data_IF_509191755164
#
_entry.id   IF_509191755164
#
_cell.length_a   1.000
_cell.length_b   1.000
_cell.length_c   1.000
_cell.angle_alpha   90.00
_cell.angle_beta   90.00
_cell.angle_gamma   90.00
#
_symmetry.space_group_name_H-M   'P 1'
#
loop_
_entity.id
_entity.type
_entity.pdbx_description
1 polymer ?
#
# COMPACT_ATOMS: atom_id res chain seq x y z
N UNK A 1 -34.95 32.77 -18.83
CA UNK A 1 -35.69 33.90 -18.62
C UNK A 1 -36.13 35.28 -18.79
N UNK A 2 -37.11 35.88 -19.13
CA UNK A 2 -37.19 37.64 -19.39
C UNK A 2 -37.93 38.31 -18.66
N UNK A 3 -37.78 39.22 -18.39
CA UNK A 3 -38.54 39.96 -17.58
C UNK A 3 -39.80 40.31 -18.17
N UNK A 4 -40.84 40.57 -17.29
CA UNK A 4 -41.96 40.85 -17.03
C UNK A 4 -42.30 42.10 -18.11
N UNK A 5 -42.81 41.92 -19.21
CA UNK A 5 -42.95 42.95 -19.92
C UNK A 5 -44.54 43.31 -20.76
N UNK A 6 -45.44 42.97 -19.80
CA UNK A 6 -47.10 43.56 -20.01
C UNK A 6 -47.30 45.10 -19.95
N UNK A 7 -48.39 45.36 -20.56
CA UNK A 7 -48.27 46.93 -20.27
C UNK A 7 -48.63 47.39 -19.14
N UNK A 8 -48.78 46.51 -18.14
CA UNK A 8 -48.83 46.72 -16.21
C UNK A 8 -47.76 46.86 -15.52
N UNK A 9 -46.29 46.13 -16.45
CA UNK A 9 -45.14 45.95 -15.94
C UNK A 9 -44.42 47.45 -15.14
N UNK A 10 -43.87 47.82 -14.14
CA UNK A 10 -43.54 48.68 -13.67
C UNK A 10 -42.27 49.43 -14.60
N UNK A 11 -42.27 50.11 -15.37
CA UNK A 11 -41.00 50.92 -16.14
C UNK A 11 -40.11 51.01 -15.26
N UNK A 12 -38.90 50.75 -15.60
CA UNK A 12 -37.33 50.92 -14.63
C UNK A 12 -37.33 50.67 -13.73
N UNK A 13 -38.10 49.93 -13.18
CA UNK A 13 -37.97 49.74 -11.49
C UNK A 13 -36.20 49.14 -11.16
N UNK A 14 -35.88 48.75 -11.94
CA UNK A 14 -34.43 48.29 -11.58
C UNK A 14 -33.44 48.84 -12.46
N UNK A 15 -33.55 49.78 -13.20
CA UNK A 15 -32.90 51.00 -13.84
C UNK A 15 -33.19 50.81 -15.71
N UNK A 16 -32.54 51.99 -16.30
CA UNK A 16 -33.33 52.15 -17.52
C UNK A 16 -33.28 50.83 -18.28
N UNK A 17 -34.35 50.60 -18.88
CA UNK A 17 -34.99 49.33 -19.51
C UNK A 17 -35.23 48.36 -19.02
N UNK A 18 -35.51 48.52 -17.77
CA UNK A 18 -35.51 46.93 -16.86
C UNK A 18 -37.07 47.21 -16.01
N UNK A 19 -37.60 46.57 -16.66
CA UNK A 19 -39.47 46.55 -16.01
C UNK A 19 -39.00 45.85 -15.07
N UNK A 20 -40.11 45.53 -14.41
CA UNK A 20 -40.27 44.99 -13.10
C UNK A 20 -42.10 44.66 -12.14
N UNK A 21 -42.17 44.07 -11.34
CA UNK A 21 -43.06 44.33 -10.60
C UNK A 21 -44.34 44.88 -9.80
N UNK A 22 -45.03 45.72 -9.86
CA UNK A 22 -45.77 46.27 -8.63
C UNK A 22 -47.03 45.64 -8.82
N UNK A 23 -47.33 46.02 -7.49
CA UNK A 23 -48.76 45.79 -6.73
C UNK A 23 -49.87 46.45 -7.08
N UNK A 24 -49.65 47.41 -7.70
CA UNK A 24 -50.16 48.50 -7.95
C UNK A 24 -50.54 49.51 -7.37
N UNK A 25 -51.24 50.54 -6.98
CA UNK A 25 -51.71 51.35 -6.19
C UNK A 25 -53.31 51.62 -6.11
N UNK A 26 -54.44 51.57 -5.51
CA UNK A 26 -55.33 51.60 -6.04
C UNK A 26 -55.78 52.98 -5.52
N UNK A 27 -55.16 54.02 -4.49
CA UNK A 27 -55.38 55.32 -4.38
C UNK A 27 -54.77 55.96 -5.60
N UNK A 28 -53.89 55.59 -6.41
CA UNK A 28 -53.52 56.68 -7.92
C UNK A 28 -54.16 55.68 -8.78
N UNK A 29 -54.67 54.34 -8.93
CA UNK A 29 -55.39 54.03 -9.86
C UNK A 29 -54.43 53.04 -10.69
N UNK A 30 -53.06 53.09 -10.31
CA UNK A 30 -51.94 52.05 -11.09
C UNK A 30 -52.36 50.99 -10.46
N UNK A 31 -52.35 49.83 -11.69
CA UNK A 31 -53.02 48.93 -12.08
C UNK A 31 -51.59 47.36 -11.61
N UNK A 32 -52.37 46.47 -10.90
CA UNK A 32 -51.12 45.55 -10.50
C UNK A 32 -50.77 44.66 -11.91
N UNK A 33 -49.54 44.42 -12.11
CA UNK A 33 -48.92 43.55 -12.95
C UNK A 33 -49.52 42.76 -13.35
N UNK A 34 -50.02 42.57 -14.00
CA UNK A 34 -50.64 41.45 -14.77
C UNK A 34 -49.82 40.45 -15.82
N UNK A 35 -49.86 39.02 -15.15
CA UNK A 35 -48.33 37.96 -15.74
C UNK A 35 -49.27 37.37 -16.87
N UNK A 36 -48.20 37.03 -18.31
CA UNK A 36 -48.65 36.36 -19.59
C UNK A 36 -47.90 35.29 -19.26
N UNK A 37 -48.96 34.39 -20.59
CA UNK A 37 -48.13 32.83 -20.81
C UNK A 37 -46.59 32.88 -20.74
N UNK A 38 -46.04 33.85 -21.58
CA UNK A 38 -44.58 33.87 -22.11
C UNK A 38 -43.95 34.15 -20.51
N UNK A 39 -44.40 34.99 -19.80
CA UNK A 39 -43.52 34.42 -18.18
C UNK A 39 -43.92 33.41 -17.70
N UNK A 40 -44.48 32.68 -17.89
CA UNK A 40 -44.98 30.87 -17.20
C UNK A 40 -44.00 30.12 -17.86
N UNK A 41 -44.56 29.95 -19.33
CA UNK A 41 -43.68 29.20 -20.05
C UNK A 41 -42.34 29.01 -20.06
N UNK A 42 -42.08 30.62 -19.67
CA UNK A 42 -40.36 31.23 -19.76
C UNK A 42 -39.78 30.23 -18.22
N UNK A 43 -40.94 30.35 -17.27
CA UNK A 43 -40.59 29.88 -15.81
C UNK A 43 -40.76 28.05 -15.79
N UNK A 44 -41.40 28.14 -16.69
CA UNK A 44 -41.45 26.46 -16.59
C UNK A 44 -40.58 25.73 -17.03
N UNK A 45 -40.05 26.12 -18.45
CA UNK A 45 -38.97 25.72 -19.33
C UNK A 45 -37.48 26.12 -18.87
N UNK A 46 -37.61 26.34 -17.63
CA UNK A 46 -36.46 26.68 -17.11
C UNK A 46 -35.80 26.07 -16.03
N UNK A 47 -37.18 25.62 -15.24
CA UNK A 47 -37.21 24.21 -14.14
C UNK A 47 -37.10 23.24 -14.91
N UNK A 48 -37.91 23.23 -15.88
CA UNK A 48 -38.32 21.58 -16.55
C UNK A 48 -36.85 21.50 -17.15
N UNK A 49 -36.05 22.46 -18.10
CA UNK A 49 -34.84 22.16 -18.28
C UNK A 49 -33.50 21.91 -17.50
N UNK A 50 -33.62 22.08 -16.14
CA UNK A 50 -32.69 21.46 -15.17
C UNK A 50 -32.77 20.17 -14.40
N UNK A 51 -34.23 19.68 -14.51
CA UNK A 51 -34.66 18.28 -14.18
C UNK A 51 -34.18 17.30 -15.51
N UNK A 52 -34.28 17.85 -16.97
CA UNK A 52 -34.35 16.89 -17.94
C UNK A 52 -32.82 16.87 -18.19
N UNK A 53 -31.84 17.58 -17.79
CA UNK A 53 -30.31 17.66 -17.99
C UNK A 53 -29.74 17.10 -16.78
N UNK A 54 -30.58 16.60 -15.98
CA UNK A 54 -29.84 15.29 -15.07
C UNK A 54 -30.47 13.96 -15.68
N UNK A 55 -31.06 13.82 -16.72
CA UNK A 55 -30.80 12.93 -17.38
C UNK A 55 -32.65 12.17 -16.30
N UNK A 56 -33.89 12.83 -16.07
CA UNK A 56 -35.00 12.62 -15.53
C UNK A 56 -36.20 13.25 -16.09
N UNK A 57 -37.04 11.73 -16.54
CA UNK A 57 -38.20 12.33 -17.42
C UNK A 57 -39.45 13.52 -16.38
N UNK A 58 -39.54 14.54 -17.04
CA UNK A 58 -40.58 15.10 -16.61
C UNK A 58 -42.26 14.39 -16.00
N UNK A 59 -42.63 14.66 -14.84
CA UNK A 59 -44.02 14.13 -13.89
C UNK A 59 -44.41 14.71 -13.08
N UNK A 60 -45.84 15.32 -14.06
CA UNK A 60 -46.98 16.17 -13.53
C UNK A 60 -47.20 15.75 -11.32
N UNK A 61 -46.90 14.00 -11.76
CA UNK A 61 -47.40 13.81 -10.62
C UNK A 61 -46.17 13.79 -9.17
N UNK A 62 -45.08 14.23 -9.71
CA UNK A 62 -43.96 14.27 -8.53
C UNK A 62 -43.82 15.57 -8.49
N UNK A 63 -43.34 16.08 -7.11
CA UNK A 63 -43.36 17.76 -6.87
C UNK A 63 -41.85 17.58 -6.28
N UNK A 64 -40.73 16.96 -5.89
CA UNK A 64 -39.83 17.13 -6.08
C UNK A 64 -38.45 17.23 -6.89
N UNK A 65 -38.87 16.90 -7.90
CA UNK A 65 -38.14 16.97 -9.20
C UNK A 65 -37.09 17.39 -9.41
N UNK A 66 -37.41 18.82 -9.09
CA UNK A 66 -35.88 19.93 -9.12
C UNK A 66 -35.16 19.80 -7.71
N UNK A 67 -35.82 19.82 -6.66
CA UNK A 67 -34.92 19.42 -5.82
C UNK A 67 -33.50 18.06 -5.87
N UNK A 68 -34.11 16.75 -6.34
CA UNK A 68 -33.71 16.00 -6.78
C UNK A 68 -32.78 16.24 -7.87
N UNK A 69 -32.78 16.97 -8.66
CA UNK A 69 -31.91 17.45 -9.88
C UNK A 69 -30.76 18.44 -9.10
N UNK A 70 -30.95 19.39 -8.57
CA UNK A 70 -29.69 19.96 -8.18
C UNK A 70 -29.15 18.91 -7.38
N UNK A 71 -29.93 17.93 -6.47
CA UNK A 71 -28.78 17.25 -5.63
C UNK A 71 -27.84 16.44 -6.43
N UNK A 72 -27.89 15.86 -7.30
CA UNK A 72 -27.85 15.03 -8.79
C UNK A 72 -26.80 15.86 -9.47
N UNK A 73 -26.92 17.05 -9.51
CA UNK A 73 -26.40 17.75 -9.94
C UNK A 73 -25.12 18.57 -9.60
N UNK A 74 -25.36 18.79 -7.91
CA UNK A 74 -23.98 18.62 -6.81
C UNK A 74 -23.11 17.63 -6.66
N UNK A 75 -24.28 16.47 -6.67
CA UNK A 75 -23.25 14.86 -6.42
C UNK A 75 -22.38 14.58 -7.62
N UNK A 76 -22.39 14.88 -9.35
CA UNK A 76 -21.94 15.05 -10.04
C UNK A 76 -20.67 16.31 -10.21
N UNK A 77 -20.99 16.89 -9.68
CA UNK A 77 -20.24 18.04 -9.89
C UNK A 77 -18.77 17.58 -8.40
N UNK A 78 -18.95 16.92 -7.61
CA UNK A 78 -18.70 15.99 -6.68
C UNK A 78 -17.49 14.55 -7.09
N UNK A 79 -18.36 14.26 -7.69
CA UNK A 79 -17.83 12.62 -8.80
C UNK A 79 -16.87 12.94 -9.86
N UNK A 80 -16.48 14.08 -10.32
CA UNK A 80 -15.69 14.61 -11.20
C UNK A 80 -14.33 14.90 -10.65
N UNK A 81 -13.90 14.13 -9.43
CA UNK A 81 -13.01 14.04 -8.63
C UNK A 81 -12.49 13.02 -8.39
N UNK A 82 -11.54 12.38 -8.21
CA UNK A 82 -10.60 10.94 -7.33
C UNK A 82 -11.22 11.35 -5.81
N UNK A 83 -11.86 10.31 -5.41
CA UNK A 83 -11.99 10.16 -4.27
C UNK A 83 -10.87 9.40 -2.93
N UNK A 84 -10.32 10.14 -2.48
CA UNK A 84 -9.57 9.62 -1.46
C UNK A 84 -9.67 8.45 -0.31
N UNK A 85 -10.78 8.42 -0.38
CA UNK A 85 -11.38 7.34 0.47
C UNK A 85 -11.25 6.05 -0.34
N UNK A 86 -11.76 6.31 -1.72
CA UNK A 86 -11.65 5.01 -3.13
C UNK A 86 -9.68 4.35 -3.22
N UNK A 87 -8.66 4.89 -3.04
CA UNK A 87 -7.62 5.23 -3.27
C UNK A 87 -7.26 4.41 -4.94
N UNK A 88 -8.24 5.47 -5.68
CA UNK A 88 -8.04 5.02 -7.09
C UNK A 88 -8.68 4.39 -7.94
N UNK A 89 -9.61 3.54 -7.01
CA UNK A 89 -10.75 2.37 -7.26
C UNK A 89 -11.66 3.05 -8.13
N UNK A 90 -12.08 4.55 -8.31
CA UNK A 90 -12.60 5.36 -9.18
C UNK A 90 -12.10 5.45 -10.62
N UNK A 91 -11.16 5.65 -10.66
CA UNK A 91 -10.52 5.78 -12.12
C UNK A 91 -11.03 4.52 -13.31
N UNK A 92 -11.69 5.05 -13.97
CA UNK A 92 -12.85 4.41 -14.93
C UNK A 92 -11.20 3.06 -15.91
N UNK A 93 -10.67 4.19 -16.49
CA UNK A 93 -9.44 3.69 -17.60
C UNK A 93 -8.10 3.76 -16.48
N UNK A 94 -7.75 2.72 -15.52
CA UNK A 94 -6.34 2.71 -14.78
C UNK A 94 -5.36 2.70 -15.91
N UNK A 95 -5.38 2.23 -16.76
CA UNK A 95 -3.60 1.82 -17.96
C UNK A 95 -3.87 3.03 -18.48
N UNK A 96 -4.83 3.86 -19.38
CA UNK A 96 -5.09 4.98 -19.46
C UNK A 96 -4.28 6.48 -17.97
N UNK A 97 -4.57 6.13 -17.56
CA UNK A 97 -4.22 6.83 -16.14
C UNK A 97 -2.68 6.96 -15.74
N UNK A 98 -2.42 5.52 -16.01
CA UNK A 98 -0.54 5.51 -15.39
C UNK A 98 0.10 5.81 -16.69
N UNK A 99 -0.55 5.92 -18.06
CA UNK A 99 0.13 6.65 -18.96
C UNK A 99 0.27 7.99 -18.92
N UNK A 100 -1.10 8.83 -18.73
CA UNK A 100 -0.73 9.88 -18.31
C UNK A 100 0.17 10.81 -17.61
N UNK A 101 0.32 9.79 -16.62
CA UNK A 101 1.12 9.86 -15.46
C UNK A 101 2.50 9.80 -15.51
N UNK A 102 2.80 9.25 -17.04
CA UNK A 102 4.05 8.61 -17.56
C UNK A 102 4.89 7.48 -16.24
N UNK A 103 3.94 6.83 -15.97
CA UNK A 103 4.46 5.64 -14.86
C UNK A 103 4.54 4.13 -15.79
N UNK A 104 4.13 4.44 -17.18
CA UNK A 104 4.15 2.98 -18.03
C UNK A 104 5.41 2.09 -18.12
N UNK A 105 6.51 2.63 -18.36
CA UNK A 105 8.13 1.88 -18.04
C UNK A 105 8.21 1.38 -16.72
N UNK A 106 8.13 2.53 -15.65
CA UNK A 106 8.19 2.32 -13.99
C UNK A 106 7.40 0.57 -13.74
N UNK A 107 6.05 0.87 -14.25
CA UNK A 107 5.19 -0.03 -14.04
C UNK A 107 5.79 -1.54 -14.50
N UNK A 108 6.45 -1.17 -15.55
CA UNK A 108 7.01 -2.49 -16.39
C UNK A 108 8.26 -2.76 -15.83
N UNK A 109 9.16 -2.23 -15.33
CA UNK A 109 10.33 -1.82 -14.50
C UNK A 109 10.00 -2.83 -13.00
N UNK A 110 9.02 -2.68 -12.49
CA UNK A 110 8.70 -2.89 -11.11
C UNK A 110 8.03 -4.80 -11.21
N UNK A 111 7.47 -4.99 -12.70
CA UNK A 111 6.94 -6.69 -12.61
C UNK A 111 8.29 -7.35 -12.49
N UNK A 112 9.75 -7.06 -12.72
CA UNK A 112 10.69 -7.33 -12.30
C UNK A 112 11.83 -7.57 -11.81
N UNK A 113 11.37 -6.23 -11.00
CA UNK A 113 12.27 -5.94 -9.84
C UNK A 113 12.66 -6.44 -8.63
N UNK A 114 11.57 -7.58 -8.36
CA UNK A 114 11.65 -8.72 -7.41
C UNK A 114 11.76 -10.04 -8.72
N UNK A 115 12.99 -10.54 -7.90
CA UNK A 115 13.48 -11.75 -9.00
C UNK A 115 12.39 -13.15 -8.46
N UNK A 116 11.32 -13.25 -9.28
CA UNK A 116 10.65 -14.55 -8.97
C UNK A 116 11.38 -15.75 -7.77
N UNK A 117 12.53 -15.98 -8.17
CA UNK A 117 13.29 -16.98 -7.72
C UNK A 117 14.85 -16.38 -7.26
N UNK A 118 15.10 -16.12 -5.66
CA UNK A 118 16.51 -16.16 -5.61
C UNK A 118 17.49 -16.72 -5.40
N UNK A 119 18.33 -16.74 -6.48
CA UNK A 119 19.17 -18.17 -7.68
C UNK A 119 20.39 -18.19 -6.28
N UNK A 120 21.28 -19.13 -6.05
CA UNK A 120 22.54 -19.59 -5.82
C UNK A 120 23.05 -20.31 -6.33
N UNK A 121 24.31 -19.93 -7.54
CA UNK A 121 24.96 -20.55 -8.29
C UNK A 121 23.60 -21.45 -9.55
N UNK A 122 22.59 -20.05 -10.03
CA UNK A 122 21.57 -20.29 -11.32
C UNK A 122 20.67 -21.48 -10.52
N UNK A 123 20.52 -21.91 -9.92
CA UNK A 123 19.63 -22.91 -8.80
C UNK A 123 19.02 -22.21 -8.09
N UNK A 124 17.02 -22.11 -8.12
CA UNK A 124 16.20 -21.37 -7.66
C UNK A 124 16.02 -22.00 -5.66
N UNK A 125 15.78 -21.09 -4.82
CA UNK A 125 16.03 -21.27 -3.65
C UNK A 125 14.35 -21.17 -3.26
N UNK A 126 13.92 -22.58 -3.23
CA UNK A 126 12.41 -22.46 -2.73
C UNK A 126 12.18 -22.96 -1.30
N UNK A 127 13.51 -23.21 -0.40
CA UNK A 127 13.17 -22.93 0.97
C UNK A 127 14.37 -22.43 1.25
N UNK A 128 14.60 -21.82 2.89
CA UNK A 128 15.57 -21.81 3.57
C UNK A 128 17.06 -22.28 3.42
N UNK A 129 18.36 -21.54 3.32
CA UNK A 129 18.95 -22.40 3.09
C UNK A 129 19.71 -22.34 4.53
N UNK A 130 20.29 -24.17 4.87
CA UNK A 130 20.45 -24.40 6.19
C UNK A 130 21.87 -25.00 5.56
N UNK A 131 23.14 -24.20 6.89
CA UNK A 131 24.23 -24.68 6.36
C UNK A 131 25.04 -25.15 7.84
N UNK A 132 25.57 -25.99 7.50
CA UNK A 132 26.42 -27.13 8.47
C UNK A 132 27.52 -27.09 8.28
N UNK A 133 28.57 -27.81 9.38
CA UNK A 133 30.12 -27.85 9.46
C UNK A 133 30.29 -28.70 8.83
N UNK A 134 29.52 -29.41 8.22
CA UNK A 134 29.85 -30.37 7.46
C UNK A 134 29.73 -29.65 5.88
N UNK A 135 28.54 -28.90 4.92
CA UNK A 135 28.38 -28.74 4.04
C UNK A 135 29.76 -27.21 3.44
N UNK A 136 30.42 -27.00 4.55
CA UNK A 136 31.66 -26.28 4.66
C UNK A 136 33.27 -26.74 4.83
N UNK A 137 33.06 -28.21 5.25
CA UNK A 137 34.33 -28.69 6.11
C UNK A 137 34.91 -27.98 6.96
N UNK A 138 34.03 -27.60 8.04
CA UNK A 138 34.46 -26.93 8.91
C UNK A 138 35.28 -28.26 9.91
N UNK A 139 36.16 -28.07 10.80
CA UNK A 139 36.76 -28.83 11.59
C UNK A 139 36.36 -28.80 12.71
N UNK A 140 35.24 -29.65 12.68
CA UNK A 140 34.84 -29.99 13.98
C UNK A 140 35.23 -30.56 15.49
N UNK A 141 34.77 -30.12 17.10
CA UNK A 141 35.81 -31.00 17.62
C UNK A 141 35.35 -32.48 17.68
N UNK A 142 35.09 -33.24 17.02
CA UNK A 142 34.62 -34.27 17.08
C UNK A 142 35.55 -35.09 16.06
N UNK A 143 35.82 -34.35 14.80
CA UNK A 143 36.51 -34.84 13.97
C UNK A 143 38.22 -34.62 14.13
N UNK A 144 38.55 -33.72 15.13
CA UNK A 144 39.57 -33.75 15.76
C UNK A 144 40.21 -34.99 16.62
N UNK A 145 39.20 -35.53 17.09
CA UNK A 145 39.34 -36.46 18.33
C UNK A 145 39.40 -38.20 17.29
N UNK A 146 39.14 -38.15 15.79
CA UNK A 146 38.58 -39.35 14.67
C UNK A 146 40.14 -39.08 14.61
N UNK A 147 41.09 -38.17 14.50
CA UNK A 147 42.23 -37.97 13.38
C UNK A 147 43.54 -38.55 14.26
N UNK A 148 43.36 -37.94 15.54
CA UNK A 148 44.13 -38.02 16.11
C UNK A 148 44.60 -38.95 17.20
N UNK A 149 45.06 -40.21 17.17
CA UNK A 149 45.25 -41.44 18.04
C UNK A 149 45.31 -41.07 19.49
N UNK A 150 44.54 -41.48 20.34
CA UNK A 150 44.64 -41.31 21.97
C UNK A 150 46.64 -41.82 21.84
N UNK A 151 46.96 -41.28 22.63
CA UNK A 151 48.21 -41.11 23.13
C UNK A 151 49.45 -40.41 22.84
N UNK A 152 48.84 -39.74 21.61
CA UNK A 152 49.74 -38.54 20.46
C UNK A 152 50.27 -37.26 21.85
N UNK A 153 51.22 -37.00 21.51
CA UNK A 153 51.23 -35.78 22.54
C UNK A 153 50.99 -34.61 21.54
N UNK A 154 50.08 -33.24 22.03
CA UNK A 154 49.99 -32.40 21.22
C UNK A 154 50.40 -31.42 21.51
N UNK A 155 51.22 -30.21 20.90
CA UNK A 155 52.02 -29.37 22.05
C UNK A 155 50.83 -28.12 21.59
N UNK A 156 50.56 -27.47 23.27
CA UNK A 156 49.61 -26.91 24.22
C UNK A 156 49.92 -25.28 24.21
N UNK A 157 49.71 -24.23 23.67
CA UNK A 157 50.23 -22.86 23.43
C UNK A 157 50.29 -22.37 24.84
N UNK A 158 49.26 -23.05 26.17
CA UNK A 158 49.27 -22.51 27.24
C UNK A 158 49.52 -23.39 28.72
N UNK A 159 49.42 -22.88 29.88
CA UNK A 159 49.62 -23.43 30.89
C UNK A 159 49.01 -24.05 31.85
N UNK A 160 47.48 -24.53 30.96
CA UNK A 160 46.28 -25.54 31.12
C UNK A 160 45.54 -26.20 30.14
N UNK A 161 45.84 -27.39 29.79
CA UNK A 161 45.54 -28.17 29.14
C UNK A 161 43.95 -28.09 29.06
N UNK A 162 42.88 -28.39 28.04
CA UNK A 162 41.62 -28.32 27.78
C UNK A 162 40.81 -29.59 28.56
N UNK A 163 39.69 -29.86 28.55
CA UNK A 163 38.94 -30.91 29.74
C UNK A 163 39.32 -32.00 29.09
N UNK A 164 39.56 -33.09 29.27
CA UNK A 164 39.90 -34.15 28.45
C UNK A 164 41.61 -34.31 27.82
N UNK A 165 42.20 -33.87 27.80
CA UNK A 165 43.62 -34.05 27.69
C UNK A 165 44.56 -33.95 29.48
N UNK A 166 45.88 -34.71 29.42
CA UNK A 166 46.53 -34.75 30.32
C UNK A 166 48.11 -34.09 29.98
N UNK A 167 48.41 -33.29 30.95
CA UNK A 167 49.86 -32.67 30.42
C UNK A 167 50.95 -33.85 30.54
N UNK A 168 51.57 -33.99 29.29
CA UNK A 168 53.16 -34.92 29.49
C UNK A 168 54.17 -34.32 30.41
N UNK A 169 53.32 -34.30 31.94
CA UNK A 169 54.79 -34.48 32.64
C UNK A 169 55.27 -35.05 33.22
N UNK A 170 55.20 -36.91 33.04
CA UNK A 170 55.49 -38.10 33.87
C UNK A 170 54.60 -38.24 34.93
N UNK A 171 53.43 -38.33 34.51
CA UNK A 171 52.19 -38.40 35.91
C UNK A 171 52.05 -39.66 35.92
N UNK A 172 51.43 -40.79 36.50
CA UNK A 172 50.89 -41.73 36.42
C UNK A 172 49.40 -41.42 36.08
N UNK A 173 49.02 -42.46 35.01
CA UNK A 173 47.49 -42.36 35.09
C UNK A 173 46.25 -43.29 35.81
N UNK A 174 45.09 -43.70 35.20
CA UNK A 174 44.31 -45.17 35.66
C UNK A 174 44.21 -45.51 34.59
N UNK A 175 44.58 -46.78 34.52
CA UNK A 175 45.20 -47.83 33.27
C UNK A 175 43.31 -48.23 32.78
N UNK A 176 42.27 -48.77 33.93
CA UNK A 176 40.95 -49.14 34.22
C UNK A 176 40.24 -47.93 33.83
N UNK A 177 40.27 -46.68 33.81
CA UNK A 177 39.39 -45.64 33.27
C UNK A 177 40.20 -45.18 31.91
N UNK A 178 41.55 -45.48 31.43
CA UNK A 178 42.02 -44.89 29.98
C UNK A 178 42.88 -45.84 29.03
N UNK A 179 41.46 -46.62 29.05
CA UNK A 179 42.62 -48.59 28.10
C UNK A 179 42.96 -47.96 26.49
N UNK A 180 42.60 -47.08 26.24
CA UNK A 180 43.15 -46.89 24.91
C UNK A 180 44.26 -46.16 25.12
N UNK A 181 44.90 -45.10 26.55
CA UNK A 181 46.10 -44.59 27.07
C UNK A 181 46.97 -45.67 27.17
N UNK A 182 46.41 -46.98 28.21
CA UNK A 182 47.22 -47.66 28.48
C UNK A 182 47.72 -48.43 27.20
N UNK A 183 47.12 -48.71 26.21
CA UNK A 183 47.35 -48.97 25.03
C UNK A 183 48.90 -48.80 24.78
N UNK A 184 48.51 -47.28 24.70
CA UNK A 184 49.88 -46.27 23.94
C UNK A 184 50.81 -46.49 24.89
N UNK A 185 50.94 -46.16 26.56
CA UNK A 185 51.71 -46.34 27.80
C UNK A 185 51.21 -47.52 28.67
N UNK A 186 51.71 -48.77 28.09
CA UNK A 186 51.71 -50.30 28.86
C UNK A 186 52.09 -49.44 30.63
N UNK A 187 53.28 -48.72 30.64
CA UNK A 187 53.83 -48.63 31.63
C UNK A 187 52.56 -47.44 33.22
N UNK A 188 51.50 -46.83 32.44
CA UNK A 188 50.70 -46.34 32.93
C UNK A 188 51.41 -45.12 33.80
N UNK A 189 52.53 -44.42 32.94
CA UNK A 189 52.88 -43.08 32.96
C UNK A 189 53.32 -42.39 31.91
N UNK A 190 52.40 -40.94 31.68
CA UNK A 190 52.78 -40.17 30.83
C UNK A 190 53.96 -40.39 30.32
N UNK A 191 54.88 -39.29 28.86
CA UNK A 191 56.04 -39.17 29.00
C UNK A 191 56.55 -37.84 29.86
N UNK A 192 57.29 -37.94 29.91
CA UNK A 192 57.96 -35.90 30.35
C UNK A 192 58.74 -35.40 29.03
N UNK A 193 57.79 -34.76 28.55
CA UNK A 193 58.19 -33.52 27.69
C UNK A 193 58.62 -32.49 27.88
N UNK A 194 58.76 -32.09 29.54
CA UNK A 194 59.07 -30.57 29.67
C UNK A 194 60.69 -30.96 29.47
N UNK A 195 61.18 -30.12 28.51
CA UNK A 195 62.88 -30.15 28.21
C UNK A 195 63.77 -29.77 29.66
#
# INVERSE_FOLDING_TARGET
MHRIDTPTAQPDKFGQGKPGFTNGDPATGTRATDLNSDFFDALQEELCTVIEKTGTRLNKHEHTQLYQAIQTCAENAANRKLSKKKNGKDILDKAQFIENLGLTETVELAKEAIPYHRKINGKSLTQDVQLTATDVNAVTPQRLRLEVPVGVPLPWPTDRPPTGWLLCNGAGFDKTRYPLLASAYPSGQLPNLRG
#
